data_IF_163960779699
#
_entry.id   IF_163960779699
#
_cell.length_a   1.000
_cell.length_b   1.000
_cell.length_c   1.000
_cell.angle_alpha   90.00
_cell.angle_beta   90.00
_cell.angle_gamma   90.00
#
_symmetry.space_group_name_H-M   'P 1'
#
loop_
_entity.id
_entity.type
_entity.pdbx_description
1 polymer ?
#
# COMPACT_ATOMS: atom_id res chain seq x y z
N UNK A 1 14.22 -0.41 16.96
CA UNK A 1 13.07 -1.65 17.04
C UNK A 1 11.71 -1.36 16.72
N UNK A 2 10.96 -1.68 16.01
CA UNK A 2 9.68 -1.75 14.84
C UNK A 2 8.71 -2.86 14.74
N UNK A 3 7.97 -2.40 15.88
CA UNK A 3 6.44 -3.48 15.59
C UNK A 3 5.52 -3.14 14.44
N UNK A 4 5.28 -3.85 13.85
CA UNK A 4 4.31 -3.85 12.90
C UNK A 4 2.82 -5.33 13.41
N UNK A 5 1.78 -4.77 13.31
CA UNK A 5 0.75 -5.70 14.05
C UNK A 5 -0.77 -5.37 13.65
N UNK A 6 -1.85 -6.29 12.82
CA UNK A 6 -2.71 -5.62 11.87
C UNK A 6 -3.67 -6.15 13.23
N UNK A 7 -4.17 -5.16 13.48
CA UNK A 7 -5.48 -4.82 14.46
C UNK A 7 -6.96 -5.63 13.51
N UNK A 8 -7.28 -6.44 13.72
CA UNK A 8 -8.61 -6.92 13.53
C UNK A 8 -9.91 -6.55 13.70
N UNK A 9 -10.56 -6.20 12.81
CA UNK A 9 -12.07 -5.44 12.55
C UNK A 9 -12.78 -5.94 13.80
N UNK A 10 -13.14 -4.98 14.95
CA UNK A 10 -13.63 -5.55 16.19
C UNK A 10 -14.70 -5.99 16.66
N UNK A 11 -15.24 -6.20 15.59
CA UNK A 11 -16.84 -7.18 15.45
C UNK A 11 -16.65 -8.14 14.16
N UNK A 12 -15.98 -8.46 13.57
CA UNK A 12 -15.88 -9.35 12.90
C UNK A 12 -14.38 -10.16 12.73
N UNK A 13 -13.23 -9.79 13.93
CA UNK A 13 -11.95 -10.37 13.96
C UNK A 13 -12.28 -11.48 15.54
N UNK A 14 -12.54 -12.66 15.86
CA UNK A 14 -11.91 -13.15 16.93
C UNK A 14 -11.10 -13.00 17.78
N UNK A 15 -11.40 -12.65 19.21
CA UNK A 15 -11.08 -12.34 20.12
C UNK A 15 -10.11 -11.12 20.33
N UNK A 16 -10.56 -9.87 19.32
CA UNK A 16 -10.07 -8.41 19.18
C UNK A 16 -9.79 -8.01 20.30
N UNK A 17 -10.76 -8.10 21.53
CA UNK A 17 -10.28 -7.01 22.80
C UNK A 17 -9.21 -7.90 23.47
N UNK A 18 -9.12 -9.21 23.50
CA UNK A 18 -8.22 -9.85 24.32
C UNK A 18 -6.56 -9.44 23.90
N UNK A 19 -6.45 -10.02 22.19
CA UNK A 19 -5.54 -9.36 21.23
C UNK A 19 -4.84 -8.32 21.90
N UNK A 20 -5.80 -7.05 21.77
CA UNK A 20 -5.15 -5.82 22.28
C UNK A 20 -4.59 -5.38 23.50
N UNK A 21 -5.26 -6.16 24.78
CA UNK A 21 -4.76 -6.28 25.74
C UNK A 21 -3.74 -6.73 25.56
N UNK A 22 -2.99 -8.35 24.73
CA UNK A 22 -2.04 -9.06 25.04
C UNK A 22 -0.60 -7.84 24.05
N UNK A 23 -1.13 -7.39 22.92
CA UNK A 23 -0.53 -6.41 22.56
C UNK A 23 0.08 -5.03 23.13
N UNK A 24 -0.99 -4.95 23.96
CA UNK A 24 -0.15 -3.81 24.77
C UNK A 24 0.75 -3.71 26.04
N UNK A 25 0.19 -5.30 26.32
CA UNK A 25 0.99 -6.20 27.47
C UNK A 25 2.35 -6.28 27.30
N UNK A 26 2.81 -6.50 25.89
CA UNK A 26 3.46 -7.40 24.96
C UNK A 26 4.75 -5.76 24.87
N UNK A 27 4.20 -4.61 23.88
CA UNK A 27 4.62 -3.70 24.43
C UNK A 27 5.23 -3.06 25.19
N UNK A 28 4.68 -3.44 26.40
CA UNK A 28 5.24 -2.43 27.67
C UNK A 28 6.13 -2.91 28.25
N UNK A 29 6.62 -4.19 27.91
CA UNK A 29 7.30 -5.09 28.59
C UNK A 29 8.53 -5.34 27.35
N UNK A 30 8.31 -5.03 26.01
CA UNK A 30 9.51 -4.79 25.04
C UNK A 30 10.05 -3.47 24.91
N UNK A 31 11.10 -3.08 25.58
CA UNK A 31 12.21 -1.82 25.38
C UNK A 31 12.03 -1.04 23.89
N UNK A 32 10.81 -1.04 23.15
CA UNK A 32 11.33 -0.32 21.50
C UNK A 32 11.05 1.23 21.62
N UNK A 33 12.13 1.90 20.72
CA UNK A 33 12.01 2.94 20.26
C UNK A 33 10.72 3.52 19.31
N UNK A 34 10.30 2.73 18.98
CA UNK A 34 8.94 2.95 18.01
C UNK A 34 8.47 1.88 17.38
N UNK A 35 6.79 2.36 17.52
CA UNK A 35 5.54 0.96 17.04
C UNK A 35 5.10 1.50 16.13
N UNK A 36 5.10 0.81 15.12
CA UNK A 36 3.66 0.87 13.88
C UNK A 36 2.62 0.05 13.54
N UNK A 37 1.71 0.36 14.00
CA UNK A 37 0.37 -0.28 14.64
C UNK A 37 -0.09 -0.27 12.98
N UNK A 38 -0.63 -1.17 11.97
CA UNK A 38 -1.73 -1.15 11.26
C UNK A 38 -2.66 -1.38 11.59
N UNK A 39 -4.15 -1.28 10.61
CA UNK A 39 -5.51 -2.28 11.23
C UNK A 39 -5.59 -1.88 12.56
N UNK A 40 -5.53 -0.49 13.44
CA UNK A 40 -6.36 0.03 14.29
C UNK A 40 -7.41 0.70 13.78
N UNK A 41 -8.52 -0.03 13.12
CA UNK A 41 -9.64 0.41 12.82
C UNK A 41 -10.64 1.27 13.93
N UNK A 42 -10.22 1.18 14.94
CA UNK A 42 -11.05 1.81 16.19
C UNK A 42 -10.52 2.95 17.13
N UNK A 43 -10.59 4.05 17.10
CA UNK A 43 -10.54 5.07 18.11
C UNK A 43 -10.57 4.83 19.29
N UNK A 44 -11.36 4.28 19.80
CA UNK A 44 -11.34 3.53 20.83
C UNK A 44 -10.20 2.24 21.87
N UNK A 45 -9.51 1.65 20.39
CA UNK A 45 -8.91 0.89 20.77
C UNK A 45 -7.65 1.54 20.97
N UNK A 46 -7.16 2.36 20.16
CA UNK A 46 -6.18 3.15 19.91
C UNK A 46 -5.92 3.93 21.07
N UNK A 47 -7.12 4.49 21.65
CA UNK A 47 -7.37 5.10 22.84
C UNK A 47 -6.89 4.40 24.33
N UNK A 48 -7.10 3.21 23.86
CA UNK A 48 -6.82 2.24 25.37
C UNK A 48 -5.47 2.02 25.12
N UNK A 49 -4.96 1.02 24.11
CA UNK A 49 -3.30 1.32 23.85
C UNK A 49 -2.50 2.63 24.45
N UNK A 50 -2.87 3.62 23.66
CA UNK A 50 -2.39 4.83 24.50
C UNK A 50 -2.41 5.17 26.00
N UNK A 51 -3.51 4.91 26.22
CA UNK A 51 -3.46 5.18 27.94
C UNK A 51 -2.94 4.06 28.69
N UNK A 52 -2.60 2.81 28.11
CA UNK A 52 -1.83 1.76 28.59
C UNK A 52 -0.21 1.90 28.67
N UNK A 53 -0.04 2.21 27.10
CA UNK A 53 1.27 2.67 26.96
C UNK A 53 2.17 3.96 26.95
N UNK A 54 1.26 4.84 27.95
CA UNK A 54 1.78 6.01 28.15
C UNK A 54 2.99 6.19 28.75
N UNK A 55 3.29 5.38 29.49
CA UNK A 55 4.92 5.69 30.35
C UNK A 55 5.80 5.32 29.59
N UNK A 56 5.64 4.16 28.57
CA UNK A 56 6.87 3.75 28.00
C UNK A 56 6.70 4.62 26.56
N UNK A 57 5.55 4.82 25.86
CA UNK A 57 5.38 5.32 25.07
C UNK A 57 4.48 6.80 24.69
N UNK A 58 4.94 8.23 25.38
CA UNK A 58 4.47 9.23 25.55
C UNK A 58 3.96 9.82 24.21
N UNK A 59 4.62 9.31 22.55
CA UNK A 59 3.73 10.43 21.72
C UNK A 59 3.71 8.88 20.79
N UNK A 60 2.25 9.20 20.61
CA UNK A 60 1.43 8.61 19.86
C UNK A 60 0.59 9.30 19.09
N UNK A 61 0.15 8.54 17.93
CA UNK A 61 -0.47 9.52 16.59
C UNK A 61 -1.48 8.45 16.28
N UNK A 62 -2.62 9.01 16.06
CA UNK A 62 -3.52 8.23 15.07
C UNK A 62 -4.16 8.76 13.75
N UNK A 63 -3.63 7.75 12.85
CA UNK A 63 -3.20 8.16 11.56
C UNK A 63 -5.25 7.42 11.18
N UNK A 64 -5.90 8.63 11.18
CA UNK A 64 -7.46 8.32 10.71
C UNK A 64 -7.16 8.49 9.13
N UNK A 65 -8.40 7.18 8.68
CA UNK A 65 -8.59 7.50 7.21
C UNK A 65 -10.13 7.92 7.32
N UNK A 66 -10.79 8.08 5.97
CA UNK A 66 -11.93 9.24 5.67
C UNK A 66 -12.75 7.55 5.38
N UNK A 67 -13.58 6.97 5.99
CA UNK A 67 -14.42 5.59 5.95
C UNK A 67 -16.28 5.97 5.34
N UNK A 68 -16.15 5.22 4.22
CA UNK A 68 -17.53 4.92 3.47
C UNK A 68 -18.19 3.85 3.07
N UNK A 69 -18.62 3.12 3.83
CA UNK A 69 -19.28 1.73 4.18
C UNK A 69 -19.49 0.60 3.34
N UNK A 70 -19.14 0.78 2.10
CA UNK A 70 -19.87 -0.39 1.22
C UNK A 70 -18.41 -0.95 0.40
N UNK A 71 -16.97 -1.17 0.58
CA UNK A 71 -16.38 -1.70 0.08
C UNK A 71 -14.99 -1.98 0.68
N UNK A 72 -14.45 -2.73 1.66
CA UNK A 72 -13.32 -2.97 2.32
C UNK A 72 -12.04 -1.95 2.17
N UNK A 73 -11.46 -2.43 1.40
CA UNK A 73 -10.36 -1.98 1.39
C UNK A 73 -10.23 -0.16 0.41
N UNK A 74 -11.59 0.24 -0.51
CA UNK A 74 -11.82 1.17 -1.45
C UNK A 74 -12.09 2.51 -0.57
N UNK A 75 -13.26 1.71 0.44
CA UNK A 75 -13.43 3.15 1.38
C UNK A 75 -12.99 2.70 3.01
N UNK A 76 -11.96 1.92 2.91
CA UNK A 76 -11.13 1.91 4.39
C UNK A 76 -9.86 3.02 4.29
N UNK A 77 -10.11 4.11 2.78
CA UNK A 77 -9.01 4.70 2.53
C UNK A 77 -7.54 4.35 3.24
N UNK A 78 -7.18 3.71 2.91
CA UNK A 78 -5.88 3.32 3.12
C UNK A 78 -4.75 4.26 2.42
N UNK A 79 -3.83 4.84 3.42
CA UNK A 79 -3.32 5.90 3.62
C UNK A 79 -1.49 5.75 3.63
N UNK A 80 -0.58 6.13 3.54
CA UNK A 80 0.47 6.71 4.29
C UNK A 80 0.21 8.02 5.44
N UNK A 81 1.43 7.41 6.35
CA UNK A 81 1.80 8.45 7.53
C UNK A 81 2.63 8.53 7.83
N UNK A 82 3.09 10.10 7.78
CA UNK A 82 4.43 10.31 8.27
C UNK A 82 4.99 11.22 9.79
N UNK A 83 5.66 10.32 9.89
CA UNK A 83 6.56 11.25 11.46
C UNK A 83 7.51 11.61 11.21
N UNK A 84 8.11 13.02 11.91
CA UNK A 84 9.70 13.64 12.00
C UNK A 84 10.13 12.97 13.03
N UNK A 85 11.11 12.63 13.12
CA UNK A 85 12.03 11.90 14.62
C UNK A 85 13.36 12.86 14.49
N UNK A 86 13.93 13.75 15.66
CA UNK A 86 15.06 14.01 15.85
C UNK A 86 15.86 13.14 16.70
N UNK A 87 16.50 12.07 16.30
CA UNK A 87 17.34 11.07 17.03
C UNK A 87 19.03 11.60 17.22
N UNK A 88 19.03 12.01 18.19
CA UNK A 88 20.67 12.62 18.80
C UNK A 88 21.40 13.51 17.24
N UNK A 89 20.26 14.60 16.69
CA UNK A 89 20.50 14.99 15.94
C UNK A 89 20.66 15.25 14.80
N UNK A 90 20.17 13.76 14.61
CA UNK A 90 19.86 13.12 13.29
C UNK A 90 18.25 13.40 12.59
N UNK A 91 17.80 13.79 11.58
CA UNK A 91 16.42 14.06 11.29
C UNK A 91 15.97 12.17 10.26
N UNK A 92 15.14 11.72 11.19
CA UNK A 92 14.85 10.57 10.84
C UNK A 92 13.44 10.47 10.20
N UNK A 93 12.82 10.33 8.66
CA UNK A 93 11.42 10.40 8.53
C UNK A 93 11.28 8.89 8.61
N UNK A 94 9.98 8.73 9.40
CA UNK A 94 9.24 7.52 9.76
C UNK A 94 8.17 7.56 8.54
N UNK A 95 8.01 6.41 7.78
CA UNK A 95 6.56 6.11 7.11
C UNK A 95 5.97 4.97 7.80
N UNK A 96 4.85 4.57 7.83
CA UNK A 96 3.94 3.83 7.73
C UNK A 96 2.65 3.67 6.95
N UNK A 97 2.41 2.69 6.16
CA UNK A 97 1.29 2.11 5.34
C UNK A 97 0.94 1.18 5.44
N UNK A 98 -0.37 0.91 4.80
CA UNK A 98 -1.15 -0.41 4.28
C UNK A 98 -1.50 -0.37 3.14
N UNK A 99 -1.24 -1.33 2.26
CA UNK A 99 -1.60 -1.29 1.21
C UNK A 99 -2.77 -2.01 0.65
N UNK A 100 -3.36 -2.19 -0.73
CA UNK A 100 -4.38 -2.80 -0.63
C UNK A 100 -4.25 -4.50 -0.70
N UNK A 101 -5.02 -5.48 -0.14
CA UNK A 101 -4.78 -6.67 0.32
C UNK A 101 -4.52 -7.54 -1.34
N UNK A 102 -4.33 -8.56 -1.56
CA UNK A 102 -4.19 -9.26 -2.25
C UNK A 102 -4.96 -10.36 -1.90
N UNK A 103 -6.93 -10.43 -2.76
CA UNK A 103 -7.86 -11.34 -2.28
C UNK A 103 -7.69 -12.64 -3.10
N UNK A 104 -6.91 -12.57 -4.42
CA UNK A 104 -6.86 -14.34 -4.66
C UNK A 104 -5.61 -13.74 -5.90
N UNK A 105 -4.92 -14.45 -6.15
CA UNK A 105 -3.52 -14.44 -6.63
C UNK A 105 -3.45 -14.85 -7.89
N UNK A 106 -4.33 -16.02 -8.40
CA UNK A 106 -4.96 -16.38 -9.94
C UNK A 106 -5.59 -15.13 -10.40
N UNK A 107 -6.37 -14.75 -9.82
CA UNK A 107 -7.33 -13.66 -10.52
C UNK A 107 -7.25 -12.24 -9.68
N UNK A 108 -6.12 -11.57 -10.02
CA UNK A 108 -5.97 -10.46 -9.07
C UNK A 108 -6.30 -9.15 -9.63
N UNK A 109 -8.05 -8.69 -9.84
CA UNK A 109 -7.53 -7.67 -10.62
C UNK A 109 -7.28 -6.11 -9.91
N UNK A 110 -7.13 -6.47 -8.18
CA UNK A 110 -6.37 -5.21 -7.62
C UNK A 110 -4.56 -4.99 -7.82
N UNK A 111 -4.29 -5.74 -8.44
CA UNK A 111 -2.78 -5.55 -8.54
C UNK A 111 -2.53 -4.42 -9.65
N UNK A 112 -3.23 -3.60 -10.58
CA UNK A 112 -2.79 -2.50 -10.59
C UNK A 112 -3.13 -1.50 -9.62
N UNK A 113 -4.40 -1.47 -8.94
CA UNK A 113 -4.38 -0.75 -7.68
C UNK A 113 -3.09 -0.75 -6.24
N UNK A 114 -2.65 -1.81 -6.63
CA UNK A 114 -1.27 -1.81 -5.69
C UNK A 114 -0.03 -1.36 -6.32
N UNK A 115 -0.09 -1.27 -7.43
CA UNK A 115 0.84 -0.71 -8.43
C UNK A 115 0.74 0.68 -8.46
N UNK A 116 -0.40 1.18 -8.18
CA UNK A 116 -0.98 2.57 -8.40
C UNK A 116 0.02 3.32 -6.88
N UNK A 117 -0.99 2.99 -6.02
CA UNK A 117 -0.07 3.31 -4.46
C UNK A 117 0.96 3.14 -4.42
N UNK A 118 1.85 1.61 -4.82
CA UNK A 118 3.14 1.68 -4.45
C UNK A 118 3.48 2.94 -5.46
N UNK A 119 3.38 3.22 -6.49
CA UNK A 119 3.79 4.55 -7.21
C UNK A 119 3.73 5.60 -6.09
N UNK A 120 2.63 6.05 -6.09
CA UNK A 120 2.21 7.10 -5.39
C UNK A 120 2.83 7.10 -3.90
N UNK A 121 3.29 6.04 -3.18
CA UNK A 121 3.85 6.28 -2.14
C UNK A 121 5.14 5.90 -2.32
N UNK A 122 6.21 5.62 -3.14
CA UNK A 122 7.22 5.98 -3.67
C UNK A 122 7.34 7.25 -4.07
N UNK A 123 6.84 8.13 -4.34
CA UNK A 123 6.41 10.00 -4.54
C UNK A 123 6.38 10.42 -3.72
N UNK A 124 5.54 10.05 -2.35
CA UNK A 124 5.75 10.82 -1.44
C UNK A 124 6.48 10.29 -0.78
N UNK A 125 7.36 9.24 -0.65
CA UNK A 125 8.64 9.27 0.21
C UNK A 125 9.72 10.07 -0.52
N UNK A 126 9.47 10.03 -1.50
CA UNK A 126 10.71 10.87 -2.11
C UNK A 126 10.41 12.31 -2.63
N UNK A 127 9.24 13.02 -2.74
CA UNK A 127 9.46 14.41 -2.79
C UNK A 127 9.11 15.19 -0.88
N UNK A 128 8.97 13.83 0.04
CA UNK A 128 8.73 14.31 1.63
C UNK A 128 10.29 13.86 2.31
N UNK A 129 11.24 13.54 1.84
CA UNK A 129 12.44 12.80 2.17
C UNK A 129 13.75 13.96 1.98
N UNK A 130 13.25 15.46 1.70
CA UNK A 130 14.38 16.17 1.41
C UNK A 130 14.63 16.65 2.55
N UNK A 131 16.31 16.55 2.75
CA UNK A 131 16.57 16.72 3.98
C UNK A 131 16.63 15.84 5.50
N UNK A 132 16.24 14.67 5.09
CA UNK A 132 15.98 13.52 5.81
C UNK A 132 17.45 13.04 6.04
N UNK A 133 17.92 12.55 7.25
CA UNK A 133 19.34 11.67 7.21
C UNK A 133 18.64 10.68 7.40
N UNK A 134 17.83 10.05 7.66
CA UNK A 134 17.50 8.43 8.03
C UNK A 134 16.13 8.66 7.17
N UNK A 135 15.56 7.04 6.33
CA UNK A 135 14.52 6.87 5.66
C UNK A 135 13.94 5.94 6.05
N UNK A 136 12.79 5.49 6.82
CA UNK A 136 12.19 4.25 7.13
C UNK A 136 11.24 4.09 6.79
N UNK A 137 10.96 2.93 6.05
CA UNK A 137 9.38 2.62 5.92
C UNK A 137 8.96 1.28 7.08
N UNK A 138 7.77 1.29 7.68
CA UNK A 138 7.28 0.11 8.08
C UNK A 138 5.95 -0.14 7.24
N UNK A 139 5.89 -1.02 7.08
CA UNK A 139 4.04 -1.46 6.85
C UNK A 139 3.65 -3.22 5.88
N UNK A 140 2.37 -2.67 5.89
CA UNK A 140 2.04 -4.47 5.43
C UNK A 140 1.85 -3.65 3.80
N UNK A 141 2.43 -4.17 2.89
CA UNK A 141 2.75 -4.05 1.63
C UNK A 141 1.17 -4.58 0.40
N UNK A 142 0.95 -5.69 1.23
CA UNK A 142 0.23 -6.79 0.61
C UNK A 142 0.95 -7.16 -0.82
N UNK A 143 1.94 -7.48 -0.85
CA UNK A 143 2.60 -8.16 -2.03
C UNK A 143 4.01 -8.82 -1.68
N UNK A 144 4.07 -9.90 -2.12
CA UNK A 144 5.85 -10.91 -1.73
C UNK A 144 6.86 -9.93 -2.47
N UNK A 145 8.15 -10.01 -1.85
CA UNK A 145 9.22 -9.33 -2.27
C UNK A 145 9.49 -9.20 -3.57
N UNK A 146 9.12 -10.15 -4.44
CA UNK A 146 9.43 -10.45 -6.30
C UNK A 146 8.53 -9.66 -6.72
N UNK A 147 7.13 -9.12 -6.28
CA UNK A 147 6.35 -8.63 -6.69
C UNK A 147 6.66 -7.37 -7.44
N UNK A 148 5.63 -7.12 -7.84
CA UNK A 148 6.15 -5.70 -9.08
C UNK A 148 5.92 -4.65 -8.18
N UNK A 149 4.91 -4.27 -7.37
CA UNK A 149 4.63 -2.85 -6.31
C UNK A 149 5.75 -2.88 -5.78
N UNK A 150 6.17 -4.16 -4.84
CA UNK A 150 7.35 -4.30 -3.71
C UNK A 150 8.88 -3.68 -4.63
N UNK A 151 8.81 -4.80 -5.59
CA UNK A 151 9.96 -4.25 -6.62
C UNK A 151 9.96 -2.82 -7.08
N UNK A 152 8.97 -2.19 -7.36
CA UNK A 152 8.74 -0.54 -7.83
C UNK A 152 9.24 0.32 -6.70
N UNK A 153 8.73 0.12 -6.16
CA UNK A 153 9.21 0.89 -4.53
C UNK A 153 10.75 0.90 -3.93
N UNK A 154 11.13 -0.35 -4.18
CA UNK A 154 12.63 -0.41 -3.30
C UNK A 154 13.39 -0.14 -4.58
N UNK A 155 13.41 0.03 -5.88
CA UNK A 155 13.57 0.22 -6.87
C UNK A 155 13.92 1.97 -7.03
N UNK A 156 13.57 2.16 -6.93
CA UNK A 156 13.25 3.98 -7.32
C UNK A 156 13.09 4.88 -5.73
N UNK A 157 12.90 3.77 -5.01
CA UNK A 157 13.11 4.80 -3.52
C UNK A 157 14.26 4.46 -3.22
N UNK A 158 15.55 4.06 -3.96
CA UNK A 158 16.18 3.02 -2.68
C UNK A 158 16.74 2.29 -1.61
N UNK A 159 15.35 1.87 -0.95
CA UNK A 159 14.87 1.34 0.45
C UNK A 159 15.69 0.12 0.11
N UNK A 160 16.55 -0.13 1.30
CA UNK A 160 16.93 -1.46 1.49
C UNK A 160 15.89 -2.08 2.30
N UNK A 161 15.60 -3.61 2.32
CA UNK A 161 15.08 -4.55 2.89
C UNK A 161 15.55 -5.24 4.03
N UNK A 162 15.50 -4.73 5.17
CA UNK A 162 15.50 -5.39 6.50
C UNK A 162 15.81 -6.57 6.47
N UNK A 163 15.31 -7.44 6.29
CA UNK A 163 15.26 -9.43 5.76
C UNK A 163 16.56 -9.74 5.16
N UNK A 164 16.75 -8.48 4.21
CA UNK A 164 17.87 -8.98 3.21
C UNK A 164 19.36 -8.74 3.46
N UNK A 165 19.14 -7.55 4.05
CA UNK A 165 20.62 -6.62 4.61
C UNK A 165 20.82 -7.87 6.38
N UNK A 166 19.66 -8.36 6.97
CA UNK A 166 20.74 -8.74 8.59
C UNK A 166 21.35 -10.29 7.97
N UNK A 167 22.27 -9.80 8.72
CA UNK A 167 22.95 -11.17 9.10
C UNK A 167 22.34 -12.50 10.11
N UNK A 168 21.68 -11.93 10.87
CA UNK A 168 20.92 -12.37 12.24
C UNK A 168 19.71 -12.13 11.90
N UNK A 169 18.81 -13.66 12.04
CA UNK A 169 17.38 -13.22 11.59
C UNK A 169 16.89 -14.24 12.59
N UNK A 170 15.59 -14.24 13.52
CA UNK A 170 14.94 -15.21 14.22
C UNK A 170 13.01 -14.80 14.17
N UNK A 171 13.39 -15.80 13.37
CA UNK A 171 11.48 -15.53 13.02
C UNK A 171 11.09 -16.79 12.10
N UNK A 172 9.59 -16.92 11.52
CA UNK A 172 9.56 -17.98 10.73
C UNK A 172 10.35 -18.22 9.64
N UNK A 173 10.03 -19.15 8.66
CA UNK A 173 10.96 -19.02 7.76
C UNK A 173 10.73 -18.04 5.90
N UNK A 174 11.83 -17.93 5.68
CA UNK A 174 11.36 -17.01 4.54
C UNK A 174 11.25 -15.42 4.79
N UNK A 175 11.03 -15.48 6.06
CA UNK A 175 10.89 -14.01 7.01
C UNK A 175 8.88 -13.95 6.87
N UNK A 176 8.70 -15.31 6.79
CA UNK A 176 6.93 -14.93 6.32
C UNK A 176 6.03 -14.18 7.83
N UNK A 177 5.19 -13.53 7.35
CA UNK A 177 4.19 -12.76 8.33
C UNK A 177 3.00 -13.00 8.12
N UNK A 178 2.62 -14.14 6.97
CA UNK A 178 1.13 -14.46 6.95
C UNK A 178 1.41 -15.96 6.75
N UNK A 179 1.19 -16.86 7.77
CA UNK A 179 1.45 -17.96 7.66
C UNK A 179 0.57 -19.12 8.00
N UNK A 180 0.17 -20.15 7.45
CA UNK A 180 -0.97 -21.27 7.05
C UNK A 180 -1.23 -21.97 8.74
N UNK A 181 -0.11 -21.95 9.88
CA UNK A 181 -0.59 -22.76 10.74
C UNK A 181 -1.40 -21.10 11.56
N UNK A 182 -1.54 -19.92 11.27
CA UNK A 182 -1.90 -19.00 11.94
C UNK A 182 -3.78 -19.45 11.79
N UNK A 183 -3.90 -19.66 13.19
CA UNK A 183 -5.77 -19.53 13.43
C UNK A 183 -6.50 -18.90 12.47
N UNK A 184 -6.17 -17.95 12.21
CA UNK A 184 -6.98 -16.79 11.29
C UNK A 184 -6.23 -16.40 10.54
N UNK A 185 -5.96 -16.92 9.86
CA UNK A 185 -5.30 -17.12 8.61
C UNK A 185 -6.19 -18.03 7.37
N UNK A 186 -6.37 -17.60 6.12
CA UNK A 186 -6.72 -18.38 5.18
C UNK A 186 -6.16 -19.08 4.15
N UNK A 187 -6.17 -20.57 4.49
CA UNK A 187 -4.91 -21.05 3.62
C UNK A 187 -4.68 -21.38 2.49
N UNK A 188 -5.89 -21.26 1.32
CA UNK A 188 -6.45 -21.50 0.17
C UNK A 188 -5.03 -20.65 -0.75
N UNK A 189 -5.05 -19.75 -0.32
CA UNK A 189 -3.76 -18.29 -0.54
C UNK A 189 -2.24 -18.81 -0.62
N UNK A 190 -2.05 -19.79 0.24
CA UNK A 190 -0.51 -19.53 1.45
C UNK A 190 -0.12 -21.15 0.82
N UNK A 191 -1.17 -21.82 0.47
CA UNK A 191 -0.58 -23.28 -0.02
C UNK A 191 0.73 -23.26 -1.61
N UNK A 192 0.31 -22.06 -2.61
CA UNK A 192 1.19 -22.15 -3.46
C UNK A 192 2.68 -21.61 -3.05
N UNK A 193 2.86 -20.80 -1.82
CA UNK A 193 4.37 -20.65 -1.40
C UNK A 193 4.67 -21.38 -0.12
N UNK A 194 4.42 -22.38 -0.37
CA UNK A 194 4.93 -23.25 0.71
C UNK A 194 4.59 -23.37 2.18
N UNK A 195 2.71 -22.07 2.31
CA UNK A 195 2.76 -22.22 3.73
C UNK A 195 2.80 -21.19 4.11
N UNK A 196 3.17 -20.47 3.66
CA UNK A 196 3.39 -18.55 4.23
C UNK A 196 4.00 -17.98 3.15
N UNK A 197 3.64 -16.36 3.03
CA UNK A 197 4.39 -15.50 2.13
C UNK A 197 4.75 -14.11 3.71
N UNK A 198 5.57 -13.66 2.67
CA UNK A 198 6.25 -12.41 3.61
C UNK A 198 5.62 -10.85 2.51
N UNK A 199 4.31 -10.35 3.81
CA UNK A 199 4.01 -8.80 2.81
C UNK A 199 4.16 -8.06 3.99
N UNK A 200 4.37 -8.06 5.31
CA UNK A 200 5.08 -7.01 5.96
C UNK A 200 6.84 -6.47 5.83
N UNK A 201 6.94 -5.38 6.16
CA UNK A 201 8.35 -4.80 5.28
C UNK A 201 8.85 -3.79 6.45
N UNK A 202 10.06 -3.74 6.44
CA UNK A 202 10.93 -2.90 7.18
C UNK A 202 11.94 -2.19 6.01
N UNK A 203 11.53 -1.40 5.72
CA UNK A 203 12.91 -0.83 4.84
C UNK A 203 13.10 0.39 5.24
N UNK A 204 14.66 0.40 4.88
CA UNK A 204 15.39 1.63 5.15
C UNK A 204 16.54 2.40 3.95
N UNK A 205 16.85 3.72 4.30
CA UNK A 205 18.00 3.99 3.78
C UNK A 205 18.10 5.53 4.41
N UNK A 206 19.96 5.56 4.44
CA UNK A 206 20.41 6.67 4.91
C UNK A 206 20.53 7.72 4.08
N UNK A 207 20.48 8.99 4.23
CA UNK A 207 21.09 10.08 3.12
C UNK A 207 22.35 9.73 2.67
N UNK A 208 23.30 9.86 2.04
CA UNK A 208 24.68 9.77 1.19
C UNK A 208 25.66 10.21 2.25
N UNK A 209 25.40 10.85 3.61
CA UNK A 209 26.05 11.36 4.77
C UNK A 209 26.12 10.42 5.79
N UNK A 210 24.92 9.61 5.92
CA UNK A 210 24.82 8.65 6.79
C UNK A 210 24.34 7.45 6.37
N UNK A 211 25.59 6.40 7.20
CA UNK A 211 25.14 4.52 6.70
C UNK A 211 24.16 4.24 7.51
N UNK A 212 23.23 3.17 6.38
CA UNK A 212 22.24 3.07 7.64
C UNK A 212 22.12 0.75 7.63
N UNK A 213 22.23 0.19 8.67
CA UNK A 213 22.51 -1.15 8.51
C UNK A 213 21.24 -1.67 9.52
N UNK A 214 21.29 -3.31 8.80
CA UNK A 214 19.93 -4.02 10.32
C UNK A 214 20.84 -5.00 10.73
N UNK A 215 21.08 -4.93 11.97
CA UNK A 215 21.53 -6.27 12.71
C UNK A 215 20.70 -7.03 12.93
N UNK A 216 19.86 -7.04 13.57
CA UNK A 216 18.79 -8.01 13.42
C UNK A 216 17.62 -7.85 12.64
N UNK A 217 17.20 -8.99 12.59
CA UNK A 217 15.38 -8.79 12.53
C UNK A 217 14.73 -10.37 13.45
N UNK A 218 13.71 -9.61 13.52
CA UNK A 218 12.98 -10.89 14.57
C UNK A 218 11.31 -10.96 13.85
N UNK A 219 10.58 -12.02 13.73
CA UNK A 219 9.19 -11.71 13.61
C UNK A 219 8.84 -12.76 15.06
N UNK A 220 7.21 -12.24 15.49
CA UNK A 220 6.61 -13.29 16.20
C UNK A 220 6.64 -14.62 15.96
N UNK A 221 6.39 -15.70 16.72
CA UNK A 221 6.14 -17.37 15.86
C UNK A 221 4.89 -18.23 16.91
N UNK A 222 3.56 -17.83 15.97
CA UNK A 222 2.47 -18.68 16.71
C UNK A 222 2.03 -18.37 17.57
N UNK A 223 1.37 -18.74 18.96
CA UNK A 223 0.52 -18.55 20.07
C UNK A 223 1.17 -17.51 21.00
N UNK A 224 0.52 -16.60 21.30
CA UNK A 224 1.01 -15.72 22.63
C UNK A 224 1.67 -16.23 23.60
N UNK A 225 2.89 -16.49 24.43
CA UNK A 225 2.67 -17.38 25.62
C UNK A 225 1.93 -17.53 26.97
N UNK A 226 1.41 -18.47 26.98
CA UNK A 226 0.20 -19.02 28.13
C UNK A 226 -1.30 -18.48 27.47
N UNK A 227 -1.40 -18.13 25.91
CA UNK A 227 -2.53 -18.15 25.12
C UNK A 227 -2.51 -19.43 23.87
N UNK A 228 -3.75 -19.55 23.67
CA UNK A 228 -3.92 -20.58 22.48
C UNK A 228 -3.71 -20.40 20.83
N UNK A 229 -3.49 -18.72 20.98
CA UNK A 229 -3.55 -17.95 19.59
C UNK A 229 -2.79 -16.72 19.89
N UNK A 230 -2.38 -16.52 18.49
CA UNK A 230 -0.83 -15.29 17.89
C UNK A 230 -1.78 -14.37 18.06
N UNK A 231 -0.77 -12.95 18.42
CA UNK A 231 -1.59 -12.02 18.22
C UNK A 231 -2.05 -11.09 17.40
N UNK A 232 -2.15 -11.56 16.03
CA UNK A 232 -3.02 -11.33 14.86
C UNK A 232 -3.21 -12.62 14.34
N UNK A 233 -3.33 -12.41 13.07
CA UNK A 233 -3.46 -13.38 11.74
C UNK A 233 -2.15 -12.73 10.93
N UNK A 234 -1.61 -11.60 11.32
CA UNK A 234 0.20 -11.95 10.64
C UNK A 234 1.11 -11.87 12.03
N UNK A 235 2.23 -12.56 11.80
CA UNK A 235 3.59 -12.40 12.67
C UNK A 235 4.09 -10.98 12.34
N UNK A 236 4.46 -10.54 14.01
CA UNK A 236 4.96 -9.04 14.02
C UNK A 236 6.23 -8.89 13.70
N UNK A 237 7.17 -7.87 12.82
CA UNK A 237 8.17 -7.88 12.59
C UNK A 237 9.33 -7.15 13.59
N UNK A 238 10.05 -7.32 13.95
CA UNK A 238 10.86 -6.13 15.09
C UNK A 238 12.46 -6.27 14.11
N UNK A 239 12.94 -5.11 14.34
CA UNK A 239 14.25 -4.42 13.52
C UNK A 239 14.86 -3.70 14.10
N UNK A 240 16.55 -4.26 14.41
CA UNK A 240 17.54 -3.10 15.23
C UNK A 240 18.06 -2.53 14.19
N UNK A 241 17.52 -1.83 13.99
CA UNK A 241 18.35 -0.74 13.07
C UNK A 241 19.70 0.40 13.32
N UNK A 242 20.46 0.27 13.16
CA UNK A 242 21.54 0.83 13.23
C UNK A 242 22.22 2.01 12.47
N UNK A 243 22.38 3.34 12.38
CA UNK A 243 23.08 4.30 11.62
C UNK A 243 23.94 5.09 12.26
N UNK A 244 25.26 4.89 11.25
CA UNK A 244 26.53 5.96 11.72
C UNK A 244 26.57 7.08 10.77
N UNK A 245 27.58 7.68 11.12
CA UNK A 245 28.08 9.10 9.90
C UNK A 245 29.10 8.29 9.12
N UNK A 246 29.08 7.88 7.63
CA UNK A 246 30.14 7.48 6.83
C UNK A 246 29.66 8.40 5.53
N UNK A 247 30.93 8.18 4.45
CA UNK A 247 31.40 9.01 3.70
C UNK A 247 30.81 8.48 2.68
N UNK A 248 29.80 8.95 1.55
CA UNK A 248 29.10 8.77 0.32
C UNK A 248 29.56 7.48 -0.52
N UNK A 249 28.51 6.32 -0.47
CA UNK A 249 28.60 5.43 -1.93
C UNK A 249 27.22 5.64 -2.70
N UNK A 250 27.70 5.45 -3.66
CA UNK A 250 26.76 6.04 -4.86
C UNK A 250 26.35 4.79 -5.65
N UNK A 251 25.26 4.18 -5.77
CA UNK A 251 24.60 3.03 -6.52
C UNK A 251 23.93 3.18 -7.63
N UNK A 252 24.90 2.66 -8.91
CA UNK A 252 23.77 3.05 -10.06
C UNK A 252 23.04 1.64 -10.54
N UNK A 253 21.94 2.01 -9.98
CA UNK A 253 20.74 0.90 -10.66
C UNK A 253 20.16 1.26 -11.25
N UNK A 254 20.37 2.29 -12.18
CA UNK A 254 19.19 2.97 -13.16
C UNK A 254 18.64 1.79 -14.74
N UNK A 255 19.43 0.80 -15.04
CA UNK A 255 18.64 -0.24 -15.96
C UNK A 255 18.12 -1.18 -15.51
N UNK A 256 17.88 -1.63 -14.12
CA UNK A 256 17.22 -2.29 -13.57
C UNK A 256 15.87 -1.29 -12.76
N UNK A 257 15.25 0.12 -13.10
CA UNK A 257 14.87 0.59 -12.19
C UNK A 257 14.03 1.15 -13.86
N UNK A 258 14.65 1.43 -14.73
CA UNK A 258 13.45 1.52 -16.32
C UNK A 258 12.71 0.25 -16.15
N UNK A 259 13.37 -1.07 -16.23
CA UNK A 259 13.08 -1.84 -16.76
C UNK A 259 11.37 -2.46 -15.66
N UNK A 260 11.82 -2.08 -14.46
CA UNK A 260 10.82 -2.35 -13.32
C UNK A 260 9.17 -1.44 -13.50
N UNK A 261 9.84 -0.09 -13.89
CA UNK A 261 9.06 1.15 -14.00
C UNK A 261 8.06 0.66 -15.44
N UNK A 262 8.84 0.10 -16.63
CA UNK A 262 7.99 -0.18 -17.78
C UNK A 262 6.98 -1.72 -17.37
N UNK A 263 7.39 -2.19 -16.67
CA UNK A 263 6.75 -3.10 -16.37
C UNK A 263 5.15 -2.95 -15.50
N UNK A 264 5.68 -2.23 -14.64
CA UNK A 264 4.43 -1.67 -13.70
C UNK A 264 3.94 -0.72 -14.79
N UNK A 265 4.25 0.32 -15.55
CA UNK A 265 3.12 0.96 -16.54
C UNK A 265 2.24 -0.08 -17.33
N UNK A 266 2.94 -1.15 -18.00
CA UNK A 266 2.28 -2.40 -18.22
C UNK A 266 0.62 -2.78 -17.90
N UNK A 267 1.28 -2.79 -16.67
CA UNK A 267 0.07 -3.42 -15.59
C UNK A 267 -1.07 -2.11 -15.00
N UNK A 268 -0.28 -1.20 -15.01
CA UNK A 268 -1.46 -0.08 -14.79
C UNK A 268 -2.26 0.07 -16.33
N UNK A 269 -1.91 0.26 -17.41
CA UNK A 269 -2.28 0.17 -19.11
C UNK A 269 -3.13 -0.81 -18.81
N UNK A 270 -3.01 -2.05 -18.34
CA UNK A 270 -3.99 -3.69 -18.48
C UNK A 270 -5.14 -3.10 -17.98
N UNK A 271 -5.12 -2.55 -16.34
CA UNK A 271 -5.95 -2.40 -15.42
C UNK A 271 -6.71 -1.19 -16.10
N UNK A 272 -6.42 0.09 -16.41
CA UNK A 272 -6.81 0.94 -17.39
C UNK A 272 -8.02 0.68 -18.01
N UNK A 273 -7.41 -0.06 -19.25
CA UNK A 273 -8.30 -0.47 -20.56
C UNK A 273 -9.48 -1.52 -20.01
N UNK A 274 -9.43 -2.45 -18.83
CA UNK A 274 -10.63 -3.23 -17.61
C UNK A 274 -11.56 -2.19 -17.46
N UNK A 275 -10.81 -1.05 -16.10
CA UNK A 275 -11.90 -0.28 -15.90
C UNK A 275 -12.32 0.52 -17.20
N UNK A 276 -12.06 1.11 -18.22
CA UNK A 276 -12.80 1.59 -19.61
C UNK A 276 -13.92 0.91 -19.64
N UNK A 277 -13.50 -0.46 -20.22
CA UNK A 277 -14.18 -1.43 -20.53
C UNK A 277 -15.25 -1.44 -19.29
N UNK A 278 -15.77 -1.63 -18.32
CA UNK A 278 -16.52 -1.54 -17.24
C UNK A 278 -17.30 -0.26 -17.14
N UNK A 279 -16.40 0.82 -17.44
CA UNK A 279 -17.25 2.28 -17.46
C UNK A 279 -18.52 1.99 -18.69
N UNK A 280 -17.89 1.52 -20.11
CA UNK A 280 -18.83 1.77 -20.96
C UNK A 280 -19.77 1.05 -20.59
N UNK A 281 -19.58 -0.45 -20.22
CA UNK A 281 -20.87 -1.31 -20.22
C UNK A 281 -21.69 -0.79 -18.80
N UNK A 282 -21.31 -0.40 -17.51
CA UNK A 282 -22.01 0.81 -16.71
C UNK A 282 -22.97 1.82 -17.70
N UNK A 283 -22.08 2.32 -18.75
CA UNK A 283 -23.16 3.65 -19.20
C UNK A 283 -24.18 3.14 -20.15
N UNK A 284 -23.60 1.74 -20.90
CA UNK A 284 -25.03 1.47 -21.79
C UNK A 284 -25.69 0.03 -21.05
N UNK A 285 -25.80 0.29 -20.02
CA UNK A 285 -26.87 -0.58 -19.12
C UNK A 285 -27.54 0.61 -18.31
N UNK A 286 -26.44 2.15 -17.98
CA UNK A 286 -27.65 3.06 -17.75
C UNK A 286 -28.74 3.34 -18.75
N UNK A 287 -27.90 3.67 -19.98
CA UNK A 287 -28.75 4.32 -20.67
C UNK A 287 -30.05 3.28 -21.16
N UNK A 288 -29.62 2.04 -21.18
CA UNK A 288 -31.04 0.95 -21.25
C UNK A 288 -32.17 1.39 -20.52
N UNK A 289 -31.41 0.97 -19.35
CA UNK A 289 -32.29 1.90 -18.10
C UNK A 289 -32.95 2.70 -18.07
N UNK A 290 -32.62 3.85 -18.33
CA UNK A 290 -32.87 5.27 -19.06
C UNK A 290 -34.13 5.04 -19.94
N UNK A 291 -33.77 4.28 -20.96
CA UNK A 291 -34.85 4.37 -22.00
C UNK A 291 -36.36 3.66 -22.17
N UNK A 292 -35.87 2.64 -21.05
CA UNK A 292 -37.02 1.60 -20.34
C UNK A 292 -37.57 2.26 -19.30
N UNK A 293 -37.14 3.54 -18.27
CA UNK A 293 -38.20 4.12 -17.52
C UNK A 293 -38.87 5.49 -18.73
N UNK A 294 -37.99 5.64 -19.35
CA UNK A 294 -38.84 6.90 -20.64
C UNK A 294 -40.16 5.74 -21.09
N UNK A 295 -39.90 5.22 -21.88
CA UNK A 295 -40.69 3.94 -21.71
C UNK A 295 -42.29 3.61 -21.43
N UNK A 296 -41.77 2.95 -19.81
CA UNK A 296 -42.86 3.03 -18.92
C UNK A 296 -43.42 4.54 -18.47
N UNK A 297 -42.63 6.21 -18.60
CA UNK A 297 -43.56 7.08 -18.37
C UNK A 297 -44.20 7.18 -19.70
N UNK A 298 -43.70 7.29 -20.54
CA UNK A 298 -44.82 7.29 -21.71
C UNK A 298 -45.81 6.38 -22.24
N UNK A 299 -46.14 5.47 -21.74
CA UNK A 299 -47.17 4.18 -21.16
C UNK A 299 -47.99 4.62 -20.31
N UNK A 300 -47.53 5.15 -19.27
CA UNK A 300 -48.38 5.44 -18.13
C UNK A 300 -48.88 7.64 -18.40
N UNK A 301 -48.38 7.80 -19.21
CA UNK A 301 -48.96 9.07 -20.49
C UNK A 301 -50.47 8.83 -21.04
N UNK A 302 -49.99 7.68 -21.43
CA UNK A 302 -51.20 6.80 -22.78
C UNK A 302 -52.96 7.25 -22.19
N UNK A 303 -53.35 7.10 -20.68
CA UNK A 303 -54.42 7.27 -20.44
C UNK A 303 -55.07 8.53 -20.34
N UNK A 304 -53.75 9.70 -19.96
CA UNK A 304 -54.27 11.39 -19.86
C UNK A 304 -54.69 11.87 -21.50
N UNK A 305 -54.38 11.14 -22.34
CA UNK A 305 -54.67 11.48 -24.05
C UNK A 305 -55.75 10.56 -24.37
N UNK A 306 -56.48 9.28 -23.83
CA UNK A 306 -57.40 8.68 -24.45
C UNK A 306 -58.46 8.88 -23.23
N UNK A 307 -58.95 10.28 -24.35
CA UNK A 307 -60.57 10.59 -24.04
C UNK A 307 -61.54 9.40 -23.83
N UNK A 308 -62.25 8.91 -22.66
CA UNK A 308 -63.09 8.22 -22.30
C UNK A 308 -63.37 6.58 -22.47
N UNK A 309 -62.27 5.80 -22.36
CA UNK A 309 -61.98 4.31 -21.99
C UNK A 309 -61.70 4.43 -20.63
N UNK A 310 -61.96 4.12 -19.41
CA UNK A 310 -61.98 3.51 -18.26
C UNK A 310 -61.36 1.36 -18.41
N UNK A 311 -59.75 1.33 -18.82
CA UNK A 311 -59.27 0.04 -18.77
C UNK A 311 -58.61 -0.11 -17.39
N UNK A 312 -58.77 -1.22 -16.66
CA UNK A 312 -57.85 -1.68 -15.90
C UNK A 312 -56.66 -1.80 -15.98
N UNK A 313 -55.97 -0.97 -15.56
CA UNK A 313 -54.38 -0.73 -15.63
C UNK A 313 -53.38 -1.03 -14.48
N UNK A 314 -52.66 -2.20 -14.68
CA UNK A 314 -52.05 -2.76 -13.50
C UNK A 314 -51.27 -1.91 -13.07
N UNK A 315 -51.90 -1.39 -11.75
CA UNK A 315 -50.59 0.11 -11.56
C UNK A 315 -49.93 -0.96 -10.47
N UNK A 316 -49.88 -1.86 -9.62
CA UNK A 316 -49.15 -2.40 -9.38
C UNK A 316 -47.41 -3.31 -9.68
N UNK A 317 -47.93 -3.64 -10.40
CA UNK A 317 -46.63 -4.67 -11.61
C UNK A 317 -46.00 -3.12 -12.39
N UNK A 318 -46.80 -2.24 -12.88
CA UNK A 318 -46.31 -0.63 -13.33
C UNK A 318 -45.10 -0.02 -12.60
N UNK A 319 -45.51 0.06 -10.93
CA UNK A 319 -44.95 0.95 -10.33
C UNK A 319 -43.67 0.18 -9.51
N UNK A 320 -43.87 -1.16 -9.68
CA UNK A 320 -43.07 -2.31 -9.19
C UNK A 320 -41.70 -1.91 -10.36
N UNK A 321 -42.02 -2.04 -11.70
CA UNK A 321 -41.35 -2.13 -13.00
C UNK A 321 -40.22 -0.99 -12.62
N UNK A 322 -41.38 0.60 -12.40
CA UNK A 322 -40.54 1.69 -12.57
C UNK A 322 -39.70 1.69 -11.52
N UNK A 323 -39.81 1.47 -10.03
CA UNK A 323 -38.94 1.52 -9.45
C UNK A 323 -37.74 0.07 -9.18
N UNK A 324 -37.82 -1.28 -10.20
CA UNK A 324 -36.50 -1.57 -10.84
C UNK A 324 -35.70 -0.51 -11.82
N UNK A 325 -36.44 -0.25 -12.58
CA UNK A 325 -35.64 0.76 -13.10
C UNK A 325 -35.06 1.83 -12.84
N UNK A 326 -35.75 3.01 -11.73
CA UNK A 326 -35.00 3.74 -10.59
C UNK A 326 -33.88 2.74 -10.52
N UNK A 327 -34.02 2.14 -9.83
CA UNK A 327 -32.66 1.53 -8.77
C UNK A 327 -31.89 0.70 -9.87
N UNK A 328 -31.89 0.32 -10.67
CA UNK A 328 -31.03 -0.10 -12.10
C UNK A 328 -30.20 1.18 -12.13
N UNK A 329 -31.17 2.10 -12.48
CA UNK A 329 -30.33 3.75 -13.09
C UNK A 329 -29.18 4.39 -12.19
N UNK A 330 -30.10 4.13 -10.65
CA UNK A 330 -29.10 5.15 -9.60
C UNK A 330 -27.94 4.02 -9.48
N UNK A 331 -27.95 2.77 -9.63
CA UNK A 331 -26.75 1.76 -9.09
C UNK A 331 -25.64 2.03 -10.50
N UNK A 332 -25.92 2.12 -11.72
CA UNK A 332 -25.97 1.86 -12.96
C UNK A 332 -24.81 3.23 -13.21
N UNK A 333 -25.72 4.40 -12.51
CA UNK A 333 -25.01 5.81 -12.45
C UNK A 333 -23.25 5.54 -11.02
N UNK A 334 -23.99 5.13 -10.30
CA UNK A 334 -22.79 5.08 -8.79
C UNK A 334 -21.53 3.96 -9.46
N UNK A 335 -21.79 2.86 -10.06
CA UNK A 335 -20.77 2.48 -11.02
C UNK A 335 -20.35 3.27 -12.04
N UNK A 336 -21.12 3.74 -12.40
CA UNK A 336 -20.00 4.68 -13.49
C UNK A 336 -19.42 5.69 -13.02
N UNK A 337 -19.70 6.74 -11.84
CA UNK A 337 -19.00 7.45 -11.40
C UNK A 337 -17.83 7.14 -10.93
N UNK A 338 -18.02 5.30 -10.24
CA UNK A 338 -16.85 4.71 -9.38
C UNK A 338 -15.41 4.56 -10.61
N UNK A 339 -15.85 3.79 -11.99
CA UNK A 339 -15.14 3.44 -12.47
C UNK A 339 -14.51 5.03 -13.83
N UNK A 340 -15.37 5.93 -13.46
CA UNK A 340 -14.84 7.24 -14.20
C UNK A 340 -13.84 7.66 -13.35
N UNK A 341 -13.76 7.17 -11.84
CA UNK A 341 -12.66 8.04 -11.10
C UNK A 341 -11.35 6.69 -11.11
N UNK A 342 -11.54 5.44 -11.02
CA UNK A 342 -10.61 4.54 -11.54
C UNK A 342 -10.14 4.92 -12.91
N UNK A 343 -10.81 4.65 -13.59
CA UNK A 343 -9.88 5.29 -14.99
C UNK A 343 -9.09 6.64 -14.70
N UNK A 344 -9.58 7.46 -14.31
CA UNK A 344 -8.73 9.18 -14.11
C UNK A 344 -7.45 8.67 -13.21
N UNK A 345 -7.68 7.92 -12.18
CA UNK A 345 -6.14 7.44 -11.30
C UNK A 345 -5.43 6.59 -11.83
N UNK A 346 -5.73 5.35 -13.06
CA UNK A 346 -4.93 4.71 -13.62
C UNK A 346 -4.46 5.80 -14.67
N UNK A 347 -4.99 6.10 -15.34
CA UNK A 347 -4.47 7.08 -16.69
C UNK A 347 -3.44 7.98 -16.05
N UNK A 348 -3.89 8.70 -14.55
CA UNK A 348 -2.81 10.16 -14.48
C UNK A 348 -2.07 9.02 -13.89
N UNK A 349 -1.95 8.00 -12.87
CA UNK A 349 -0.43 7.65 -12.98
C UNK A 349 0.20 6.68 -13.93
N UNK A 350 -0.18 6.42 -15.19
CA UNK A 350 0.34 5.80 -16.72
C UNK A 350 1.12 7.17 -16.87
N UNK A 351 0.39 8.38 -17.13
CA UNK A 351 1.22 9.58 -17.68
C UNK A 351 2.20 9.78 -16.75
N UNK A 352 2.34 9.84 -15.63
CA UNK A 352 3.54 10.37 -14.83
C UNK A 352 4.04 9.32 -14.95
N UNK A 353 4.11 7.88 -15.14
CA UNK A 353 5.33 6.96 -15.19
C UNK A 353 5.58 7.20 -16.39
N UNK A 354 5.13 7.40 -17.48
CA UNK A 354 5.87 7.84 -18.98
C UNK A 354 6.70 9.08 -18.78
N UNK A 355 6.26 9.82 -18.21
CA UNK A 355 7.58 10.97 -18.09
C UNK A 355 8.67 10.69 -17.15
N UNK A 356 8.19 10.13 -16.34
CA UNK A 356 9.30 9.27 -15.34
C UNK A 356 10.26 8.74 -16.59
N UNK A 357 9.93 7.25 -17.50
CA UNK A 357 10.39 6.55 -18.13
C UNK A 357 11.07 7.58 -19.48
N UNK A 358 11.06 9.10 -19.75
CA UNK A 358 11.10 9.76 -20.46
C UNK A 358 12.50 9.91 -19.97
N UNK A 359 12.55 10.62 -18.84
CA UNK A 359 13.38 11.67 -17.93
C UNK A 359 14.69 10.39 -18.14
N UNK A 360 14.51 9.42 -17.73
CA UNK A 360 15.46 8.14 -17.20
C UNK A 360 16.23 7.56 -18.65
N UNK A 361 15.35 7.67 -19.66
CA UNK A 361 16.02 7.49 -20.78
C UNK A 361 16.74 8.62 -21.35
N UNK A 362 16.46 9.66 -21.32
CA UNK A 362 17.56 11.35 -21.18
C UNK A 362 18.74 10.91 -20.41
N UNK A 363 18.64 10.80 -19.14
CA UNK A 363 20.15 10.51 -18.70
C UNK A 363 20.97 8.76 -18.54
N UNK A 364 20.32 7.89 -18.98
CA UNK A 364 21.04 6.89 -19.97
C UNK A 364 21.41 7.39 -21.17
N UNK A 365 21.17 8.28 -21.90
CA UNK A 365 21.43 8.69 -22.95
C UNK A 365 22.78 9.44 -22.93
N UNK A 366 23.03 10.53 -22.03
CA UNK A 366 24.11 11.66 -21.12
C UNK A 366 24.84 10.98 -20.80
N UNK A 367 25.13 10.21 -19.77
CA UNK A 367 25.58 9.33 -18.58
C UNK A 367 26.98 8.61 -19.70
N UNK A 368 27.00 8.19 -21.10
CA UNK A 368 27.78 7.81 -21.70
C UNK A 368 28.79 9.03 -22.33
N UNK A 369 28.19 10.40 -22.31
CA UNK A 369 29.26 11.85 -22.81
C UNK A 369 29.97 12.04 -21.82
N UNK A 370 29.73 11.54 -20.24
CA UNK A 370 30.19 12.72 -19.56
C UNK A 370 31.55 11.55 -19.29
N UNK A 371 32.10 10.28 -19.35
CA UNK A 371 32.79 9.16 -19.20
C UNK A 371 33.64 9.83 -20.60
N UNK A 372 33.14 10.11 -21.16
CA UNK A 372 34.39 10.67 -22.52
C UNK A 372 34.76 11.97 -22.35
N UNK A 373 34.28 12.79 -21.59
CA UNK A 373 35.28 14.15 -21.36
C UNK A 373 36.25 14.65 -19.69
N UNK A 374 36.22 13.00 -19.09
CA UNK A 374 37.44 13.77 -18.19
C UNK A 374 38.41 12.66 -18.50
N UNK A 375 38.37 12.16 -19.44
CA UNK A 375 39.77 11.60 -19.67
C UNK A 375 40.81 12.76 -20.65
N UNK A 376 40.42 13.82 -20.61
CA UNK A 376 41.74 14.70 -21.26
C UNK A 376 42.19 15.57 -20.47
N UNK A 377 42.73 15.49 -19.07
CA UNK A 377 43.48 16.48 -18.44
C UNK A 377 45.09 15.39 -18.40
N UNK A 378 45.51 16.25 -19.47
CA UNK A 378 47.34 15.70 -19.54
C UNK A 378 48.36 15.89 -17.98
N UNK A 379 48.82 15.09 -17.59
CA UNK A 379 49.54 15.60 -16.49
C UNK A 379 50.67 16.49 -16.91
N UNK A 380 50.32 17.15 -16.06
CA UNK A 380 51.47 17.84 -15.62
C UNK A 380 52.78 17.59 -15.13
N UNK A 381 53.69 17.02 -15.22
CA UNK A 381 55.64 16.80 -14.68
C UNK A 381 55.22 18.11 -13.65
N UNK A 382 55.43 17.43 -12.26
CA UNK A 382 56.35 18.10 -10.99
C UNK A 382 56.70 17.32 -9.93
N UNK A 383 57.99 16.40 -9.55
CA UNK A 383 57.68 16.28 -8.09
C UNK A 383 57.75 16.79 -7.38
N UNK A 384 56.78 17.31 -6.51
CA UNK A 384 57.70 17.16 -4.86
C UNK A 384 56.53 16.41 -4.04
N UNK A 385 57.80 15.75 -2.81
CA UNK A 385 57.05 14.75 -1.91
C UNK A 385 56.48 15.75 -0.66
N UNK A 386 55.50 15.54 0.15
CA UNK A 386 55.16 15.93 1.51
C UNK A 386 54.30 15.24 2.21
N UNK A 387 54.63 14.33 2.88
CA UNK A 387 54.26 13.48 3.78
C UNK A 387 52.79 14.17 4.47
N UNK A 388 51.83 13.35 4.76
CA UNK A 388 51.29 12.72 6.68
C UNK A 388 50.76 11.68 5.88
#
# INVERSE_FOLDING_TARGET
TLLILPGGIRYLSKNCKERFVLIGDLLSQEQLDIVLLQEVWCEKDFLFLKKKLSSVYPYSYYFKSVRDAQHGDWFGGKAVGKVLLNIRGLKVHIFITHLHAEYCREKDSYLPHRVVQAWELQQFIRHTSAGADVVILGGDLNMHPDDLGTRLLRNYTGLQDSFSETADFDGCEEGHTHISENPFTNTDGLVPFGGGVRIDYILFKGSGEVDVSCESLSTTKGPVPGHPFPYSDHEALTADVWFSILSLSFSDKLPELVNTVNEARTEVKVGLHCAERMRHTAARTGIMGLVLLVLELAIAAVPLFALGTEQPFPKASFYLLGALCFAVLLSTLMLYVFYSMEVKALQGTEDQMRLALSSFQEQLKESPKVLSSDHLRKPLDSKDSIHL
#
